data_IF_275453217859
#
_entry.id   IF_275453217859
#
_cell.length_a   1.000
_cell.length_b   1.000
_cell.length_c   1.000
_cell.angle_alpha   90.00
_cell.angle_beta   90.00
_cell.angle_gamma   90.00
#
_symmetry.space_group_name_H-M   'P 1'
#
loop_
_entity.id
_entity.type
_entity.pdbx_description
1 polymer ?
#
# COMPACT_ATOMS: atom_id res chain seq x y z
N UNK A 1 -26.21 -23.83 38.70
CA UNK A 1 -24.72 -22.94 38.77
C UNK A 1 -24.17 -24.20 37.38
N UNK A 2 -24.23 -25.68 37.25
CA UNK A 2 -24.10 -26.84 36.60
C UNK A 2 -23.58 -26.42 35.02
N UNK A 3 -25.08 -25.86 34.69
CA UNK A 3 -25.95 -25.78 33.39
C UNK A 3 -25.00 -24.54 32.42
N UNK A 4 -25.09 -23.53 33.78
CA UNK A 4 -24.33 -22.02 33.14
C UNK A 4 -22.65 -22.05 33.08
N UNK A 5 -22.21 -23.30 33.70
CA UNK A 5 -20.68 -23.16 33.58
C UNK A 5 -20.14 -24.36 32.22
N UNK A 6 -21.39 -25.44 31.82
CA UNK A 6 -21.73 -26.05 30.55
C UNK A 6 -21.48 -24.92 29.23
N UNK A 7 -22.59 -24.17 29.43
CA UNK A 7 -23.16 -22.76 28.53
C UNK A 7 -21.51 -21.78 28.24
N UNK A 8 -20.86 -21.61 29.49
CA UNK A 8 -19.84 -20.89 29.21
C UNK A 8 -19.09 -21.60 28.46
N UNK A 9 -18.37 -23.08 29.10
CA UNK A 9 -17.50 -23.66 28.63
C UNK A 9 -17.44 -24.35 27.07
N UNK A 10 -18.99 -24.46 26.45
CA UNK A 10 -18.85 -24.46 25.19
C UNK A 10 -18.58 -23.13 24.17
N UNK A 11 -19.56 -22.01 24.91
CA UNK A 11 -19.13 -20.85 24.26
C UNK A 11 -17.72 -20.36 24.03
N UNK A 12 -16.60 -20.63 25.22
CA UNK A 12 -15.39 -20.81 25.16
C UNK A 12 -15.10 -21.16 24.19
N UNK A 13 -15.03 -22.81 24.11
CA UNK A 13 -14.74 -23.99 22.97
C UNK A 13 -14.99 -23.45 21.73
N UNK A 14 -16.02 -22.82 21.50
CA UNK A 14 -16.40 -22.51 20.17
C UNK A 14 -15.96 -21.11 19.74
N UNK A 15 -15.79 -20.31 20.27
CA UNK A 15 -15.42 -18.74 20.28
C UNK A 15 -13.85 -18.41 20.24
N UNK A 16 -12.94 -19.14 20.96
CA UNK A 16 -11.70 -19.41 20.93
C UNK A 16 -11.26 -19.54 19.65
N UNK A 17 -11.33 -21.03 18.64
CA UNK A 17 -10.74 -21.17 17.59
C UNK A 17 -10.76 -19.98 16.53
N UNK A 18 -12.24 -19.38 16.10
CA UNK A 18 -12.08 -18.21 15.61
C UNK A 18 -11.43 -16.90 15.74
N UNK A 19 -11.37 -16.70 16.96
CA UNK A 19 -10.94 -15.77 17.33
C UNK A 19 -9.11 -15.96 17.20
N UNK A 20 -8.38 -16.78 17.05
CA UNK A 20 -6.95 -17.28 17.05
C UNK A 20 -7.35 -17.55 15.05
N UNK A 21 -7.99 -17.77 14.32
CA UNK A 21 -7.81 -17.53 12.88
C UNK A 21 -8.06 -16.30 12.39
N UNK A 22 -8.24 -15.17 13.50
CA UNK A 22 -8.59 -13.72 12.59
C UNK A 22 -7.36 -12.64 13.42
N UNK A 23 -6.84 -13.88 14.40
CA UNK A 23 -4.92 -12.77 14.72
C UNK A 23 -3.96 -12.74 13.92
N UNK A 24 -3.39 -11.34 13.83
CA UNK A 24 -2.43 -11.15 12.87
C UNK A 24 -2.88 -10.63 11.52
N UNK A 25 -4.34 -10.04 10.95
CA UNK A 25 -4.35 -9.53 10.29
C UNK A 25 -3.64 -8.26 9.84
N UNK A 26 -3.39 -7.42 11.10
CA UNK A 26 -2.62 -6.32 11.87
C UNK A 26 -1.20 -6.03 11.24
N UNK A 27 -1.04 -7.06 12.07
CA UNK A 27 0.53 -7.66 11.56
C UNK A 27 1.43 -8.10 10.00
N UNK A 28 0.23 -8.99 9.22
CA UNK A 28 0.05 -8.90 8.31
C UNK A 28 0.53 -8.59 7.06
N UNK A 29 -0.64 -7.21 7.28
CA UNK A 29 -1.23 -5.66 6.75
C UNK A 29 0.47 -4.85 6.74
N UNK A 30 1.08 -4.95 7.81
CA UNK A 30 1.94 -4.57 8.50
C UNK A 30 3.63 -4.35 7.87
N UNK A 31 3.00 -5.45 7.26
CA UNK A 31 4.74 -6.39 6.48
C UNK A 31 4.33 -6.46 5.01
N UNK A 32 3.23 -6.27 4.34
CA UNK A 32 2.77 -6.96 3.23
C UNK A 32 2.53 -5.12 2.69
N UNK A 33 2.78 -4.44 3.04
CA UNK A 33 2.75 -2.88 2.54
C UNK A 33 3.72 -2.62 1.45
N UNK A 34 3.36 -1.75 0.43
CA UNK A 34 3.93 -1.10 -0.72
C UNK A 34 5.61 -0.04 -0.68
N UNK A 35 6.43 -0.41 -0.66
CA UNK A 35 7.88 0.27 -0.67
C UNK A 35 7.53 1.97 -1.34
N UNK A 36 7.74 2.56 -0.87
CA UNK A 36 7.71 4.10 -1.26
C UNK A 36 9.18 4.32 -2.42
N UNK A 37 8.96 5.43 -2.90
CA UNK A 37 10.05 4.87 -3.96
C UNK A 37 11.06 6.66 -3.56
N UNK A 38 11.74 6.19 -3.75
CA UNK A 38 12.98 7.59 -3.15
C UNK A 38 12.33 8.65 -4.26
N UNK A 39 11.69 9.49 -3.96
CA UNK A 39 11.59 11.26 -4.89
C UNK A 39 12.50 11.93 -4.45
N UNK A 40 13.86 11.60 -3.83
CA UNK A 40 15.03 12.62 -3.74
C UNK A 40 15.79 12.43 -4.97
N UNK A 41 15.22 10.98 -5.54
CA UNK A 41 16.49 10.83 -6.99
C UNK A 41 15.89 11.05 -8.02
N UNK A 42 14.32 11.23 -7.81
CA UNK A 42 13.54 11.91 -9.27
C UNK A 42 13.72 14.14 -9.56
N UNK A 43 14.95 13.93 -10.20
CA UNK A 43 14.79 15.27 -10.45
C UNK A 43 15.60 15.87 -12.03
N UNK A 44 15.31 16.49 -12.03
CA UNK A 44 15.67 17.72 -13.64
C UNK A 44 16.96 17.37 -14.12
N UNK A 45 17.41 16.73 -15.00
CA UNK A 45 18.52 16.30 -16.05
C UNK A 45 18.39 14.66 -15.70
N UNK A 46 17.75 13.64 -14.45
CA UNK A 46 18.04 12.55 -14.70
C UNK A 46 17.31 11.62 -16.00
N UNK A 47 17.91 10.46 -16.17
CA UNK A 47 17.28 9.29 -17.37
C UNK A 47 16.03 9.08 -16.85
N UNK A 48 15.48 8.80 -18.12
CA UNK A 48 13.69 8.03 -17.81
C UNK A 48 14.26 6.63 -17.34
N UNK A 49 15.54 5.85 -17.46
CA UNK A 49 15.65 4.42 -16.95
C UNK A 49 15.79 4.52 -15.92
N UNK A 50 16.49 5.53 -14.74
CA UNK A 50 16.57 6.06 -13.42
C UNK A 50 14.89 6.30 -12.78
N UNK A 51 14.08 6.79 -13.75
CA UNK A 51 12.89 7.18 -12.99
C UNK A 51 11.99 5.98 -13.52
N UNK A 52 12.44 4.93 -14.47
CA UNK A 52 12.02 3.78 -14.31
C UNK A 52 12.41 2.66 -13.33
N UNK A 53 13.39 2.92 -12.66
CA UNK A 53 13.94 2.01 -11.82
C UNK A 53 13.18 2.32 -10.10
N UNK A 54 12.74 3.68 -10.07
CA UNK A 54 12.32 3.72 -8.82
C UNK A 54 10.70 3.24 -8.74
N UNK A 55 10.02 4.05 -10.08
CA UNK A 55 8.52 3.98 -10.34
C UNK A 55 7.92 2.78 -10.99
N UNK A 56 8.87 1.96 -11.43
CA UNK A 56 8.35 0.93 -12.80
C UNK A 56 8.55 1.84 -13.93
N UNK A 57 7.97 1.01 -14.98
CA UNK A 57 7.33 1.26 -16.38
C UNK A 57 6.33 2.37 -16.22
N UNK A 58 6.36 3.42 -17.22
CA UNK A 58 4.94 4.06 -17.03
C UNK A 58 3.61 3.38 -17.34
N UNK A 59 2.71 4.02 -16.47
CA UNK A 59 1.17 3.43 -17.03
C UNK A 59 0.39 4.40 -18.29
N UNK A 60 1.11 5.42 -19.05
CA UNK A 60 0.97 6.35 -19.83
C UNK A 60 1.89 6.85 -20.29
N UNK A 61 2.22 6.76 -21.83
CA UNK A 61 3.16 7.54 -22.92
C UNK A 61 2.67 8.63 -23.90
N UNK A 62 2.98 9.50 -23.55
CA UNK A 62 2.20 10.66 -24.91
C UNK A 62 3.42 11.60 -25.42
N UNK A 63 3.18 11.84 -27.07
CA UNK A 63 4.42 12.54 -27.16
C UNK A 63 4.08 14.29 -26.72
N UNK A 64 4.77 14.85 -26.59
CA UNK A 64 5.21 16.18 -26.26
C UNK A 64 5.06 17.43 -26.92
N UNK A 65 4.90 18.27 -26.86
CA UNK A 65 5.39 20.01 -27.75
C UNK A 65 6.89 20.09 -27.96
N UNK A 66 7.63 19.55 -26.94
CA UNK A 66 8.90 19.74 -27.33
C UNK A 66 9.47 18.63 -28.11
N UNK A 67 8.92 17.94 -28.57
CA UNK A 67 9.75 16.54 -29.43
C UNK A 67 10.02 15.57 -28.52
N UNK A 68 9.50 15.34 -27.32
CA UNK A 68 10.08 14.20 -26.69
C UNK A 68 8.70 13.84 -26.44
N UNK A 69 8.85 13.07 -24.99
CA UNK A 69 7.66 12.23 -24.52
C UNK A 69 7.18 12.63 -22.94
N UNK A 70 5.49 12.86 -22.73
CA UNK A 70 4.99 13.00 -21.59
C UNK A 70 4.80 11.64 -20.46
N UNK A 71 5.64 11.31 -19.64
CA UNK A 71 5.07 9.66 -19.18
C UNK A 71 4.37 9.97 -17.88
N UNK A 72 3.53 8.87 -17.40
CA UNK A 72 2.69 9.46 -15.97
C UNK A 72 3.02 8.41 -15.63
N UNK A 73 3.10 7.81 -14.29
CA UNK A 73 3.64 7.08 -13.31
C UNK A 73 2.87 6.94 -12.32
N UNK A 74 2.50 5.96 -11.78
CA UNK A 74 1.95 5.60 -10.39
C UNK A 74 3.09 5.08 -9.27
N UNK A 75 2.65 5.84 -8.17
CA UNK A 75 3.58 5.09 -6.78
C UNK A 75 2.44 5.34 -5.93
N UNK A 76 2.28 4.62 -4.28
CA UNK A 76 2.06 4.71 -3.41
C UNK A 76 2.95 5.16 -2.35
N UNK A 77 2.33 5.55 -1.56
CA UNK A 77 2.89 6.38 0.08
C UNK A 77 1.58 6.30 0.93
N UNK A 78 3.04 6.18 2.24
CA UNK A 78 1.72 5.89 3.61
C UNK A 78 1.31 4.55 3.89
N UNK A 79 1.86 3.63 3.34
CA UNK A 79 1.79 2.11 3.55
C UNK A 79 3.13 1.49 3.58
N UNK A 80 4.31 1.88 3.86
CA UNK A 80 5.45 1.49 3.82
C UNK A 80 5.82 -0.04 4.40
N UNK A 81 6.20 -1.17 3.86
CA UNK A 81 6.29 -2.74 4.69
C UNK A 81 7.14 -1.65 6.65
N UNK A 82 6.68 -1.98 7.93
CA UNK A 82 7.29 -1.59 9.06
C UNK A 82 7.41 -2.80 10.15
N UNK A 83 8.29 -3.47 10.14
CA UNK A 83 8.86 -4.43 11.11
C UNK A 83 8.70 -4.17 12.96
N UNK A 84 8.66 -2.45 12.64
CA UNK A 84 7.98 -2.00 14.24
C UNK A 84 6.48 -1.92 14.17
N UNK A 85 6.06 -1.51 13.17
CA UNK A 85 4.49 -1.30 13.48
C UNK A 85 4.05 -3.18 13.80
N UNK A 86 4.48 -4.13 12.94
CA UNK A 86 4.21 -5.42 13.29
C UNK A 86 4.47 -5.58 14.54
N UNK A 87 5.16 -5.37 15.53
CA UNK A 87 5.87 -5.55 16.14
C UNK A 87 5.14 -5.04 17.66
N UNK A 88 4.40 -3.92 17.30
CA UNK A 88 3.78 -3.26 18.19
C UNK A 88 1.91 -3.54 17.43
N UNK A 89 1.60 -3.88 16.58
CA UNK A 89 0.24 -5.16 16.40
C UNK A 89 0.43 -6.15 17.31
N UNK A 90 1.08 -7.01 16.94
CA UNK A 90 1.60 -8.15 17.49
C UNK A 90 1.37 -8.00 18.62
N UNK A 91 2.29 -7.26 19.50
CA UNK A 91 2.37 -6.72 21.25
C UNK A 91 0.71 -6.71 21.89
N UNK A 92 0.20 -5.99 21.17
CA UNK A 92 -1.11 -5.52 21.45
C UNK A 92 -2.33 -6.29 21.26
N UNK A 93 -2.01 -6.90 20.05
CA UNK A 93 -3.04 -7.95 19.99
C UNK A 93 -2.86 -9.32 21.19
N UNK A 94 -1.61 -9.46 21.87
CA UNK A 94 -1.49 -10.19 23.20
C UNK A 94 -1.54 -9.45 24.10
N UNK A 95 -1.74 -8.65 24.53
CA UNK A 95 -1.77 -8.10 25.66
C UNK A 95 -3.31 -7.79 25.68
N UNK A 96 -4.29 -7.32 24.65
CA UNK A 96 -5.52 -7.20 24.63
C UNK A 96 -6.35 -8.18 24.23
N UNK A 97 -5.77 -9.38 24.09
CA UNK A 97 -6.27 -11.14 23.93
C UNK A 97 -7.32 -10.85 22.48
N UNK A 98 -6.53 -10.56 21.52
CA UNK A 98 -6.47 -10.44 20.16
C UNK A 98 -7.80 -9.24 20.02
N UNK A 99 -8.36 -8.37 20.94
CA UNK A 99 -9.41 -7.22 20.62
C UNK A 99 -8.91 -6.35 19.99
N UNK A 100 -7.29 -6.08 19.58
CA UNK A 100 -6.88 -5.29 19.17
C UNK A 100 -6.91 -5.01 18.02
N UNK A 101 -6.90 -6.32 17.06
CA UNK A 101 -7.32 -6.66 15.57
C UNK A 101 -8.83 -5.76 15.29
N UNK A 102 -10.08 -5.64 16.38
CA UNK A 102 -11.00 -4.06 15.83
C UNK A 102 -10.70 -3.10 15.44
N UNK A 103 -9.16 -2.88 15.84
CA UNK A 103 -8.82 -1.48 15.81
C UNK A 103 -7.75 -1.07 14.70
N UNK A 104 -6.77 -2.19 15.55
CA UNK A 104 -5.60 -2.16 14.56
C UNK A 104 -5.74 -2.60 12.95
N UNK A 105 -6.58 -3.61 12.51
CA UNK A 105 -6.42 -3.80 11.05
C UNK A 105 -6.98 -2.90 10.44
N UNK A 106 -8.56 -1.51 10.75
CA UNK A 106 -9.12 -1.31 9.87
C UNK A 106 -7.99 -0.19 9.73
N UNK A 107 -7.43 0.03 10.81
CA UNK A 107 -6.23 1.48 10.53
C UNK A 107 -4.80 1.16 9.07
N UNK A 108 -4.75 -0.11 9.77
CA UNK A 108 -3.31 -0.59 8.08
C UNK A 108 -4.17 -0.95 7.17
N UNK A 109 -5.67 -1.19 6.96
CA UNK A 109 -6.45 -1.09 5.55
C UNK A 109 -6.63 0.50 5.46
N UNK A 110 -6.70 1.65 6.44
CA UNK A 110 -6.88 2.58 5.84
C UNK A 110 -5.65 3.26 5.43
N UNK A 111 -4.02 2.57 5.37
CA UNK A 111 -3.50 3.02 5.17
C UNK A 111 -2.99 3.12 3.65
N UNK A 112 -1.87 4.37 3.01
CA UNK A 112 -1.59 4.11 2.04
C UNK A 112 -2.55 4.68 0.95
N UNK A 113 -1.87 5.68 -0.18
CA UNK A 113 -2.79 6.72 -1.15
C UNK A 113 -1.86 6.20 -2.47
N UNK A 114 -2.52 6.20 -3.55
CA UNK A 114 -2.24 5.77 -4.86
C UNK A 114 -1.57 7.45 -5.44
N UNK A 115 -0.87 8.19 -5.53
CA UNK A 115 -0.44 8.93 -6.30
C UNK A 115 0.30 9.14 -7.63
N UNK A 116 -0.17 9.51 -8.70
CA UNK A 116 0.48 10.29 -9.96
C UNK A 116 1.27 11.20 -10.20
N UNK A 117 2.04 10.92 -10.81
CA UNK A 117 3.63 12.40 -11.46
C UNK A 117 3.01 12.23 -13.01
N UNK A 118 3.45 13.24 -13.65
CA UNK A 118 4.04 12.93 -15.19
C UNK A 118 5.49 13.78 -15.09
N UNK A 119 5.77 13.28 -15.68
CA UNK A 119 7.55 13.41 -16.11
C UNK A 119 7.68 13.58 -17.49
N UNK A 120 8.20 15.24 -18.13
CA UNK A 120 8.41 15.45 -19.13
C UNK A 120 10.24 14.81 -19.57
N UNK A 121 10.28 14.52 -20.79
CA UNK A 121 10.95 13.68 -21.67
C UNK A 121 11.43 14.89 -22.78
N UNK A 122 12.94 15.05 -23.03
CA UNK A 122 13.53 15.66 -24.63
C UNK A 122 13.20 14.58 -25.24
N UNK A 123 14.15 14.68 -26.52
CA UNK A 123 14.55 13.91 -27.02
C UNK A 123 15.55 12.72 -26.69
N UNK A 124 16.32 12.76 -26.15
CA UNK A 124 17.22 11.89 -25.41
C UNK A 124 17.15 11.69 -24.13
N UNK A 125 15.64 11.19 -23.85
CA UNK A 125 14.94 10.72 -22.78
C UNK A 125 15.86 11.68 -21.43
N UNK A 126 15.88 12.39 -21.18
CA UNK A 126 16.31 13.61 -20.32
C UNK A 126 15.14 13.87 -19.36
N UNK A 127 15.00 14.18 -18.19
CA UNK A 127 13.99 14.75 -17.54
C UNK A 127 13.93 16.26 -17.39
N UNK A 128 12.76 16.76 -18.15
CA UNK A 128 12.93 18.12 -18.29
C UNK A 128 11.81 18.84 -17.22
N UNK A 129 11.05 18.37 -17.05
CA UNK A 129 9.88 18.59 -16.10
C UNK A 129 9.19 17.68 -14.98
N UNK A 130 8.45 17.80 -14.07
CA UNK A 130 7.94 16.75 -12.89
C UNK A 130 6.76 17.53 -12.57
N UNK A 131 5.73 16.86 -12.59
CA UNK A 131 4.37 17.66 -12.01
C UNK A 131 3.60 16.04 -11.23
N UNK A 132 2.95 17.13 -10.05
CA UNK A 132 1.98 15.94 -9.65
C UNK A 132 0.91 16.32 -10.16
N UNK A 133 -0.20 15.24 -10.54
CA UNK A 133 -1.56 15.10 -11.21
C UNK A 133 -2.17 14.33 -10.25
N UNK A 134 -3.63 14.69 -10.32
CA UNK A 134 -4.86 13.52 -9.97
C UNK A 134 -4.53 12.28 -10.20
N UNK A 135 -4.60 11.14 -9.96
CA UNK A 135 -4.74 9.73 -10.02
C UNK A 135 -6.06 9.42 -11.05
N UNK A 136 -5.95 9.26 -12.52
CA UNK A 136 -6.86 9.23 -13.44
C UNK A 136 -7.27 7.58 -12.84
N UNK A 137 -8.24 7.10 -12.84
CA UNK A 137 -8.96 6.05 -12.34
C UNK A 137 -9.14 5.65 -13.87
N UNK A 138 -7.94 5.15 -14.43
CA UNK A 138 -8.72 4.05 -14.90
C UNK A 138 -9.17 2.82 -14.75
N UNK A 139 -10.25 3.01 -15.54
CA UNK A 139 -11.08 1.97 -15.54
C UNK A 139 -10.79 0.51 -15.64
N UNK A 140 -10.33 -0.20 -14.90
CA UNK A 140 -9.96 -1.68 -14.59
C UNK A 140 -11.25 -2.82 -14.28
N UNK A 141 -12.44 -2.20 -15.32
CA UNK A 141 -13.53 -2.90 -14.85
C UNK A 141 -13.56 -3.44 -16.74
N UNK A 142 -12.80 -3.73 -17.68
CA UNK A 142 -12.58 -3.60 -18.73
C UNK A 142 -12.05 -4.89 -19.39
N UNK A 143 -11.84 -5.76 -19.10
CA UNK A 143 -11.53 -7.14 -19.18
C UNK A 143 -11.73 -8.10 -17.53
N UNK A 144 -12.90 -8.65 -17.73
CA UNK A 144 -13.30 -9.90 -17.30
C UNK A 144 -14.86 -10.32 -17.37
N UNK A 145 -14.88 -10.53 -19.16
CA UNK A 145 -15.48 -11.74 -19.71
C UNK A 145 -15.53 -12.89 -19.06
#
# INVERSE_FOLDING_TARGET
MRHLKERILVAVLLVTPVAVGQSGCSVALAVQGKEEPDMSEIEVGTTRGQIELQLNAPVSSAPNTEGGVTDTYYYYTGDEPSPGRAVLHGALDVLTLFIWELIGTPIELAQGSKKAIEVDYDANDYVMAIRKVPVVQTDETATAE
#
